data_IF_140363738873
#
_entry.id   IF_140363738873
#
_cell.length_a   1.000
_cell.length_b   1.000
_cell.length_c   1.000
_cell.angle_alpha   90.00
_cell.angle_beta   90.00
_cell.angle_gamma   90.00
#
_symmetry.space_group_name_H-M   'P 1'
#
loop_
_entity.id
_entity.type
_entity.pdbx_description
1 polymer ?
#
# COMPACT_ATOMS: atom_id res chain seq x y z
N UNK A 1 -13.10 -13.11 34.81
CA UNK A 1 -13.55 -12.25 34.29
C UNK A 1 -12.70 -11.28 33.56
N UNK A 2 -12.58 -11.42 31.49
CA UNK A 2 -12.08 -10.77 30.83
C UNK A 2 -11.65 -9.34 31.00
N UNK A 3 -10.71 -8.93 30.32
CA UNK A 3 -10.21 -7.81 30.44
C UNK A 3 -10.49 -7.54 29.13
N UNK A 4 -11.56 -7.44 28.45
CA UNK A 4 -11.86 -6.86 27.24
C UNK A 4 -11.03 -5.05 27.30
N UNK A 5 -9.86 -4.87 26.81
CA UNK A 5 -9.17 -4.36 26.81
C UNK A 5 -9.85 -2.55 25.92
N UNK A 6 -9.75 -1.74 26.47
CA UNK A 6 -10.54 -0.66 26.33
C UNK A 6 -10.25 0.05 24.83
N UNK A 7 -10.80 -0.79 23.98
CA UNK A 7 -10.38 -0.20 22.50
C UNK A 7 -11.45 1.06 21.94
N UNK A 8 -10.41 2.11 22.01
CA UNK A 8 -10.70 3.36 21.53
C UNK A 8 -11.38 3.13 20.21
N UNK A 9 -12.55 2.99 19.88
CA UNK A 9 -13.03 2.97 18.14
C UNK A 9 -13.07 4.35 17.77
N UNK A 10 -13.53 5.09 18.59
CA UNK A 10 -13.32 6.95 18.19
C UNK A 10 -11.82 7.27 17.89
N UNK A 11 -11.09 7.37 18.79
CA UNK A 11 -9.09 7.30 18.74
C UNK A 11 -8.76 6.18 17.66
N UNK A 12 -9.22 5.32 17.28
CA UNK A 12 -8.92 4.06 16.05
C UNK A 12 -9.43 4.94 14.92
N UNK A 13 -10.57 5.52 15.06
CA UNK A 13 -11.68 6.12 13.74
C UNK A 13 -10.72 7.60 13.35
N UNK A 14 -10.07 8.18 14.01
CA UNK A 14 -9.50 9.74 13.54
C UNK A 14 -8.45 9.18 12.96
N UNK A 15 -7.37 8.31 13.91
CA UNK A 15 -5.87 8.02 13.36
C UNK A 15 -6.42 7.23 11.74
N UNK A 16 -7.51 6.51 11.66
CA UNK A 16 -7.54 5.79 10.33
C UNK A 16 -7.82 6.93 9.18
N UNK A 17 -8.69 7.81 9.39
CA UNK A 17 -9.03 9.45 8.93
C UNK A 17 -7.99 10.20 8.66
N UNK A 18 -6.84 10.29 9.56
CA UNK A 18 -6.21 11.32 9.53
C UNK A 18 -4.76 10.58 8.67
N UNK A 19 -4.60 9.36 8.92
CA UNK A 19 -3.54 8.49 8.28
C UNK A 19 -4.19 8.14 6.72
N UNK A 20 -5.63 8.37 6.53
CA UNK A 20 -5.96 8.53 4.77
C UNK A 20 -6.06 9.66 4.18
N UNK A 21 -6.24 10.75 4.84
CA UNK A 21 -6.10 12.14 4.34
C UNK A 21 -4.41 12.44 3.82
N UNK A 22 -3.12 12.04 4.83
CA UNK A 22 -1.92 12.01 4.29
C UNK A 22 -1.53 11.67 3.29
N UNK A 23 -2.23 10.35 3.42
CA UNK A 23 -1.83 9.30 2.03
C UNK A 23 -2.41 9.69 0.74
N UNK A 24 -3.82 10.23 0.40
CA UNK A 24 -4.67 11.10 -0.09
C UNK A 24 -3.47 12.54 -0.66
N UNK A 25 -3.05 13.27 -0.04
CA UNK A 25 -2.42 14.11 -0.17
C UNK A 25 -1.03 13.97 -1.28
N UNK A 26 -0.26 13.04 -0.48
CA UNK A 26 1.09 12.28 -1.23
C UNK A 26 0.57 11.47 -2.52
N UNK A 27 -0.29 10.89 -2.71
CA UNK A 27 -0.82 10.63 -3.83
C UNK A 27 -0.76 11.52 -4.99
N UNK A 28 -1.58 12.88 -4.10
CA UNK A 28 -1.79 13.96 -5.60
C UNK A 28 -0.82 14.41 -5.58
N UNK A 29 -0.02 14.42 -4.98
CA UNK A 29 1.53 15.39 -5.07
C UNK A 29 2.21 14.76 -5.81
N UNK A 30 2.15 13.13 -5.64
CA UNK A 30 3.23 12.63 -6.44
C UNK A 30 2.13 12.47 -7.83
N UNK A 31 1.24 12.78 -7.92
CA UNK A 31 0.65 12.72 -9.24
C UNK A 31 0.78 14.61 -10.25
N UNK A 32 1.45 15.33 -9.20
CA UNK A 32 1.61 16.28 -9.86
C UNK A 32 3.24 16.28 -10.72
N UNK A 33 4.09 15.66 -9.51
CA UNK A 33 5.29 15.79 -9.94
C UNK A 33 5.53 14.47 -11.29
N UNK A 34 4.43 13.42 -11.70
CA UNK A 34 4.66 12.84 -12.64
C UNK A 34 4.66 13.60 -13.38
N UNK A 35 3.16 14.44 -14.16
CA UNK A 35 2.83 15.39 -14.98
C UNK A 35 4.03 16.33 -15.43
N UNK A 36 4.39 16.86 -14.08
CA UNK A 36 5.66 17.85 -14.26
C UNK A 36 6.75 16.89 -15.41
N UNK A 37 6.94 15.75 -14.51
CA UNK A 37 8.45 15.10 -15.58
C UNK A 37 7.72 14.97 -16.74
N UNK A 38 6.73 14.44 -16.95
CA UNK A 38 6.16 14.55 -18.24
C UNK A 38 6.33 15.39 -19.43
N UNK A 39 6.03 16.36 -18.78
CA UNK A 39 5.63 17.87 -19.74
C UNK A 39 7.25 18.23 -19.83
N UNK A 40 7.98 17.84 -18.74
CA UNK A 40 9.51 18.33 -19.30
C UNK A 40 10.40 17.58 -19.98
N UNK A 41 9.96 16.33 -20.53
CA UNK A 41 10.24 15.65 -21.57
C UNK A 41 11.04 14.13 -20.26
N UNK A 42 11.26 13.79 -19.44
CA UNK A 42 11.24 12.96 -18.40
C UNK A 42 9.98 11.72 -18.11
N UNK A 43 9.25 11.81 -19.47
CA UNK A 43 8.80 10.46 -19.71
C UNK A 43 8.64 9.07 -18.95
N UNK A 44 10.09 8.90 -19.05
CA UNK A 44 9.93 7.57 -18.76
C UNK A 44 9.72 7.61 -16.85
N UNK A 45 10.38 8.56 -16.53
CA UNK A 45 10.30 8.34 -14.89
C UNK A 45 9.01 8.96 -14.64
N UNK A 46 7.79 9.79 -15.16
CA UNK A 46 6.87 9.56 -14.92
C UNK A 46 5.93 8.41 -15.20
N UNK A 47 6.45 7.85 -16.18
CA UNK A 47 5.43 6.08 -16.09
C UNK A 47 6.12 5.80 -14.48
N UNK A 48 7.40 5.27 -14.57
CA UNK A 48 7.83 4.53 -13.17
C UNK A 48 7.03 5.24 -12.07
N UNK A 49 6.68 6.55 -11.96
CA UNK A 49 6.08 7.31 -10.78
C UNK A 49 4.53 6.86 -10.79
N UNK A 50 3.77 6.83 -12.30
CA UNK A 50 2.47 6.26 -12.13
C UNK A 50 2.52 4.55 -11.83
N UNK A 51 3.50 3.53 -12.67
CA UNK A 51 3.92 2.64 -12.18
C UNK A 51 3.87 2.38 -10.33
N UNK A 52 4.71 3.06 -9.80
CA UNK A 52 4.61 2.30 -8.31
C UNK A 52 3.38 3.19 -7.40
N UNK A 53 2.14 4.59 -7.89
CA UNK A 53 0.94 4.68 -7.74
C UNK A 53 -0.11 3.41 -7.54
N UNK A 54 -0.28 2.98 -8.69
CA UNK A 54 -0.77 1.73 -8.68
C UNK A 54 0.10 0.53 -7.94
N UNK A 55 0.93 0.36 -7.68
CA UNK A 55 1.28 -0.82 -7.34
C UNK A 55 1.11 -0.68 -5.77
N UNK A 56 1.29 0.95 -5.08
CA UNK A 56 0.87 1.17 -3.62
C UNK A 56 -1.16 1.26 -4.03
N UNK A 57 -1.43 1.29 -4.50
CA UNK A 57 -3.24 0.87 -4.63
C UNK A 57 -3.16 -0.68 -4.43
N UNK A 58 -2.63 -1.09 -4.96
CA UNK A 58 -3.22 -2.64 -5.37
C UNK A 58 -2.69 -3.40 -3.80
N UNK A 59 -1.36 -2.96 -3.29
CA UNK A 59 -1.12 -3.37 -1.56
C UNK A 59 -2.24 -2.82 -0.73
N UNK A 60 -2.63 -1.49 -0.78
CA UNK A 60 -3.69 -0.92 -0.30
C UNK A 60 -5.02 -2.03 -0.19
N UNK A 61 -5.30 -2.58 -1.43
CA UNK A 61 -6.47 -3.77 -1.65
C UNK A 61 -6.24 -4.77 -0.92
N UNK A 62 -4.65 -5.28 -1.19
CA UNK A 62 -4.27 -6.55 -0.62
C UNK A 62 -4.20 -6.22 1.13
N UNK A 63 -4.01 -5.13 1.65
CA UNK A 63 -4.09 -5.06 3.36
C UNK A 63 -5.71 -5.15 3.81
N UNK A 64 -6.22 -4.93 2.98
CA UNK A 64 -7.50 -4.63 3.35
C UNK A 64 -8.07 -6.36 3.00
N UNK A 65 -7.83 -6.66 2.10
CA UNK A 65 -8.57 -8.25 1.36
C UNK A 65 -7.84 -9.24 2.91
N UNK A 66 -6.47 -8.93 3.16
CA UNK A 66 -6.14 -10.06 3.99
C UNK A 66 -6.62 -9.81 5.96
N UNK A 67 -6.77 -8.41 5.69
CA UNK A 67 -7.25 -8.30 7.24
C UNK A 67 -8.80 -9.12 7.25
N UNK A 68 -9.61 -8.74 6.32
CA UNK A 68 -10.65 -9.46 5.90
C UNK A 68 -10.82 -11.12 6.09
N UNK A 69 -9.52 -11.17 5.54
CA UNK A 69 -9.44 -12.95 5.22
C UNK A 69 -9.33 -13.46 7.17
N UNK A 70 -8.31 -12.95 7.76
CA UNK A 70 -7.73 -13.22 8.79
C UNK A 70 -9.01 -12.91 9.86
N UNK A 71 -9.79 -11.98 9.95
CA UNK A 71 -10.88 -11.85 10.76
C UNK A 71 -11.81 -13.04 10.57
N UNK A 72 -12.14 -13.68 8.94
CA UNK A 72 -13.17 -14.81 8.66
C UNK A 72 -12.31 -15.91 9.44
N UNK A 73 -11.10 -16.02 9.15
CA UNK A 73 -10.22 -17.46 9.54
C UNK A 73 -10.67 -17.51 11.00
N UNK A 74 -10.24 -16.17 12.00
CA UNK A 74 -10.26 -16.04 13.26
C UNK A 74 -11.62 -16.84 13.81
N UNK A 75 -13.24 -16.21 12.96
CA UNK A 75 -14.55 -16.79 13.13
C UNK A 75 -14.57 -18.22 13.21
N UNK A 76 -13.95 -18.64 12.16
CA UNK A 76 -13.61 -20.43 12.10
C UNK A 76 -12.26 -20.95 12.03
N UNK A 77 -11.84 -21.20 13.20
CA UNK A 77 -10.41 -21.76 13.17
C UNK A 77 -10.49 -23.00 12.58
N UNK A 78 -11.30 -23.83 12.56
CA UNK A 78 -11.05 -25.30 11.88
C UNK A 78 -11.18 -25.21 10.40
N UNK A 79 -11.44 -24.28 9.90
CA UNK A 79 -11.77 -23.79 8.11
C UNK A 79 -10.23 -23.81 7.86
N UNK A 80 -9.74 -24.96 7.70
CA UNK A 80 -8.30 -24.81 6.80
C UNK A 80 -7.96 -24.85 5.37
N UNK A 81 -9.16 -23.72 4.80
CA UNK A 81 -9.13 -23.11 3.26
C UNK A 81 -9.48 -21.67 3.80
N UNK A 82 -9.78 -21.25 5.15
CA UNK A 82 -9.67 -19.94 5.24
C UNK A 82 -8.06 -19.47 5.31
N UNK A 83 -7.51 -20.54 6.39
CA UNK A 83 -6.20 -19.95 6.57
C UNK A 83 -5.45 -20.58 5.18
N UNK A 84 -5.68 -20.74 4.13
CA UNK A 84 -4.60 -21.41 3.05
C UNK A 84 -5.20 -20.30 2.69
N UNK A 85 -6.14 -19.10 2.17
CA UNK A 85 -6.80 -18.00 1.27
C UNK A 85 -5.77 -16.72 2.40
N UNK A 86 -5.74 -16.64 3.44
CA UNK A 86 -4.96 -16.29 4.60
C UNK A 86 -3.43 -16.09 4.30
N UNK A 87 -2.78 -17.35 4.05
CA UNK A 87 -1.62 -17.52 3.85
C UNK A 87 -1.24 -17.08 2.18
N UNK A 88 -1.77 -17.35 1.61
CA UNK A 88 -1.69 -16.82 -0.37
C UNK A 88 -2.16 -15.08 0.01
N UNK A 89 -3.24 -14.71 0.31
CA UNK A 89 -2.86 -13.14 0.30
C UNK A 89 -1.48 -12.61 1.31
N UNK A 90 -0.99 -13.25 2.13
CA UNK A 90 0.12 -12.80 3.06
C UNK A 90 1.55 -12.56 1.81
N UNK A 91 0.99 -13.86 1.23
CA UNK A 91 2.62 -14.11 0.07
C UNK A 91 2.13 -12.68 -1.21
N UNK A 92 1.36 -12.86 -1.61
CA UNK A 92 0.83 -11.44 -2.61
C UNK A 92 1.10 -10.01 -2.03
N UNK A 93 0.76 -10.11 -0.49
CA UNK A 93 0.81 -8.80 0.18
C UNK A 93 2.65 -8.42 0.20
N UNK A 94 3.08 -9.70 0.41
CA UNK A 94 4.88 -9.47 0.58
C UNK A 94 5.52 -9.30 -0.97
N UNK A 95 5.19 -10.07 -1.78
CA UNK A 95 5.56 -9.57 -3.28
C UNK A 95 5.07 -8.15 -3.77
N UNK A 96 3.95 -7.70 -3.35
CA UNK A 96 4.08 -6.28 -3.52
C UNK A 96 4.54 -5.34 -3.03
N UNK A 97 5.03 -5.44 -1.96
CA UNK A 97 5.75 -4.64 -1.33
C UNK A 97 7.45 -4.36 -1.84
N UNK A 98 7.86 -5.81 -2.02
CA UNK A 98 9.42 -5.97 -2.57
C UNK A 98 9.15 -5.53 -4.20
N UNK A 99 8.21 -5.37 -5.01
CA UNK A 99 7.79 -4.73 -5.72
C UNK A 99 8.12 -3.13 -6.16
N UNK A 100 7.47 -2.50 -4.89
CA UNK A 100 7.39 -0.84 -4.96
C UNK A 100 9.15 -0.77 -4.32
N UNK A 101 9.48 -1.24 -3.08
CA UNK A 101 10.86 -1.42 -3.18
C UNK A 101 11.97 -1.53 -4.33
N UNK A 102 11.97 -2.25 -4.79
CA UNK A 102 12.04 -2.34 -6.49
C UNK A 102 11.69 -1.40 -7.59
N UNK A 103 10.53 -0.71 -7.62
CA UNK A 103 10.52 0.17 -8.55
C UNK A 103 10.57 1.59 -7.61
N UNK A 104 11.19 1.91 -6.48
CA UNK A 104 11.12 3.27 -5.35
C UNK A 104 12.94 3.36 -5.90
N UNK A 105 13.54 2.06 -5.79
CA UNK A 105 15.30 2.19 -6.12
C UNK A 105 15.64 2.18 -7.63
N UNK A 106 14.67 2.04 -8.55
CA UNK A 106 14.54 1.83 -10.00
C UNK A 106 14.64 3.78 -10.20
N UNK A 107 13.53 4.35 -9.80
CA UNK A 107 13.19 6.17 -9.49
C UNK A 107 14.20 6.64 -8.90
N UNK A 108 14.53 6.20 -8.06
CA UNK A 108 16.03 6.95 -7.29
C UNK A 108 17.22 6.95 -8.36
N UNK A 109 17.21 5.71 -8.79
CA UNK A 109 18.77 5.78 -9.78
C UNK A 109 18.25 6.65 -10.91
N UNK A 110 17.02 6.73 -11.46
CA UNK A 110 17.37 7.20 -12.38
C UNK A 110 17.16 8.66 -12.52
N UNK A 111 16.43 9.35 -11.38
CA UNK A 111 16.35 10.88 -10.74
C UNK A 111 18.07 11.44 -10.31
N UNK A 112 18.73 10.42 -10.25
CA UNK A 112 19.60 11.00 -9.64
C UNK A 112 20.71 11.03 -10.95
N UNK A 113 20.33 10.70 -12.54
CA UNK A 113 20.98 10.50 -13.16
C UNK A 113 20.64 12.09 -14.12
N UNK A 114 19.92 12.45 -13.80
CA UNK A 114 19.37 13.74 -14.25
C UNK A 114 19.49 14.86 -13.33
N UNK A 115 20.12 14.74 -12.16
CA UNK A 115 20.51 16.03 -11.47
C UNK A 115 22.04 16.01 -11.49
N UNK A 116 23.01 14.75 -12.80
CA UNK A 116 24.28 15.37 -12.86
C UNK A 116 24.37 15.86 -14.21
#
# INVERSE_FOLDING_TARGET
MSNRSNYNLSKFGELVNDTTKDFKRISIGLADVANFLQNNGYEQIADMIVSLQKSEEDRLHLCASLQLARQEAGNSPDAESLWSKVSHLQELYSNIIQKINEQMERIRYQTDKIAY
#
